data_IF_474239431120
#
_entry.id   IF_474239431120
#
_cell.length_a   1.000
_cell.length_b   1.000
_cell.length_c   1.000
_cell.angle_alpha   90.00
_cell.angle_beta   90.00
_cell.angle_gamma   90.00
#
_symmetry.space_group_name_H-M   'P 1'
#
loop_
_entity.id
_entity.type
_entity.pdbx_description
1 polymer ?
#
# COMPACT_ATOMS: atom_id res chain seq x y z
N UNK A 1 -12.23 -22.89 20.71
CA UNK A 1 -12.18 -22.67 19.27
C UNK A 1 -12.04 -24.11 18.28
N UNK A 2 -12.26 -25.09 18.09
CA UNK A 2 -11.87 -26.56 18.06
C UNK A 2 -12.46 -27.32 16.54
N UNK A 3 -13.03 -26.30 15.62
CA UNK A 3 -13.53 -26.72 14.75
C UNK A 3 -13.59 -25.06 13.41
N UNK A 4 -12.26 -25.33 12.66
CA UNK A 4 -12.08 -24.27 11.01
C UNK A 4 -13.18 -23.90 10.75
N UNK A 5 -14.27 -24.78 10.46
CA UNK A 5 -15.33 -24.81 9.80
C UNK A 5 -16.25 -23.64 10.05
N UNK A 6 -15.92 -23.51 11.80
CA UNK A 6 -17.04 -22.14 12.43
C UNK A 6 -16.43 -20.80 11.51
N UNK A 7 -15.74 -20.44 11.65
CA UNK A 7 -15.13 -18.66 11.42
C UNK A 7 -15.23 -18.96 9.72
N UNK A 8 -14.71 -19.98 9.01
CA UNK A 8 -15.07 -20.03 7.54
C UNK A 8 -16.39 -20.27 7.21
N UNK A 9 -17.42 -20.78 7.64
CA UNK A 9 -18.76 -20.54 7.77
C UNK A 9 -19.04 -18.56 7.84
N UNK A 10 -18.73 -18.04 8.66
CA UNK A 10 -18.94 -16.63 9.52
C UNK A 10 -18.27 -15.67 8.31
N UNK A 11 -17.20 -16.12 7.65
CA UNK A 11 -16.45 -15.19 6.79
C UNK A 11 -17.02 -15.46 5.44
N UNK A 12 -18.51 -16.66 5.25
CA UNK A 12 -18.87 -16.70 3.72
C UNK A 12 -20.00 -16.39 4.03
N UNK A 13 -20.54 -16.26 5.17
CA UNK A 13 -22.31 -15.10 5.69
C UNK A 13 -21.55 -13.61 5.08
N UNK A 14 -20.50 -13.63 5.67
CA UNK A 14 -20.24 -12.01 5.79
C UNK A 14 -19.88 -11.47 3.96
N UNK A 15 -19.64 -12.02 3.41
CA UNK A 15 -18.91 -12.45 2.29
C UNK A 15 -20.30 -12.36 1.07
N UNK A 16 -20.85 -13.64 1.40
CA UNK A 16 -22.50 -13.34 1.01
C UNK A 16 -23.65 -12.77 1.36
N UNK A 17 -23.07 -11.82 2.19
CA UNK A 17 -24.22 -11.17 2.63
C UNK A 17 -25.75 -11.49 2.65
N UNK A 18 -25.50 -13.19 2.89
CA UNK A 18 -26.78 -14.19 2.56
C UNK A 18 -26.50 -15.42 3.29
N UNK A 19 -27.75 -16.12 4.13
CA UNK A 19 -26.98 -17.46 4.73
C UNK A 19 -26.92 -18.76 3.43
N UNK A 20 -28.05 -18.21 2.15
CA UNK A 20 -28.21 -18.95 1.18
C UNK A 20 -26.89 -19.04 0.30
N UNK A 21 -26.29 -17.62 -0.23
CA UNK A 21 -25.06 -17.80 -0.46
C UNK A 21 -23.88 -17.86 0.04
N UNK A 22 -23.65 -18.03 1.26
CA UNK A 22 -22.83 -18.50 2.04
C UNK A 22 -22.62 -20.25 1.52
N UNK A 23 -23.99 -20.77 2.14
CA UNK A 23 -24.62 -22.32 2.31
C UNK A 23 -23.61 -22.69 0.24
N UNK A 24 -24.37 -22.36 -0.65
CA UNK A 24 -23.59 -22.98 -1.54
C UNK A 24 -22.08 -22.48 -2.02
N UNK A 25 -21.66 -21.57 -1.66
CA UNK A 25 -20.23 -20.89 -1.74
C UNK A 25 -19.24 -22.34 -0.96
N UNK A 26 -19.85 -22.65 0.34
CA UNK A 26 -18.87 -23.66 1.17
C UNK A 26 -19.78 -25.48 0.56
N UNK A 27 -20.64 -25.50 -0.35
CA UNK A 27 -21.10 -26.78 -0.87
C UNK A 27 -22.02 -27.60 0.24
N UNK A 28 -22.89 -26.44 1.14
CA UNK A 28 -23.50 -27.44 2.01
C UNK A 28 -25.03 -26.56 1.82
N UNK A 29 -26.06 -27.70 2.62
CA UNK A 29 -27.34 -27.16 2.63
C UNK A 29 -27.68 -26.06 3.23
N UNK A 30 -28.32 -24.83 2.85
CA UNK A 30 -28.87 -23.50 3.78
C UNK A 30 -29.71 -24.93 4.77
N UNK A 31 -30.41 -25.67 5.27
CA UNK A 31 -30.75 -25.90 6.81
C UNK A 31 -29.27 -26.08 7.79
N UNK A 32 -28.09 -27.10 7.15
CA UNK A 32 -26.86 -26.91 7.63
C UNK A 32 -26.06 -25.80 7.93
N UNK A 33 -26.44 -24.94 6.97
CA UNK A 33 -25.45 -23.68 7.10
C UNK A 33 -26.15 -22.86 8.50
N UNK A 34 -27.54 -22.97 8.43
CA UNK A 34 -28.64 -22.67 9.42
C UNK A 34 -28.36 -22.52 11.11
N UNK A 35 -28.31 -24.48 10.97
CA UNK A 35 -27.96 -24.84 12.41
C UNK A 35 -26.38 -24.48 12.90
N UNK A 36 -25.37 -24.53 11.73
CA UNK A 36 -24.12 -24.27 12.05
C UNK A 36 -24.39 -23.09 12.29
N UNK A 37 -24.65 -21.54 12.25
CA UNK A 37 -24.19 -20.30 12.60
C UNK A 37 -25.42 -20.44 13.82
N UNK A 38 -26.19 -20.70 14.28
CA UNK A 38 -27.18 -20.83 15.04
C UNK A 38 -26.14 -21.26 16.13
N UNK A 39 -25.71 -22.63 16.59
CA UNK A 39 -25.16 -23.46 17.67
C UNK A 39 -23.89 -22.27 17.87
N UNK A 40 -23.03 -21.80 16.61
CA UNK A 40 -22.15 -21.12 17.10
C UNK A 40 -22.01 -20.09 17.78
N UNK A 41 -23.36 -18.97 17.75
CA UNK A 41 -23.87 -18.07 18.17
C UNK A 41 -23.99 -18.49 19.71
N UNK A 42 -25.19 -19.97 19.52
CA UNK A 42 -25.28 -20.16 21.28
C UNK A 42 -24.39 -20.28 22.14
N UNK A 43 -23.16 -21.28 21.49
CA UNK A 43 -21.99 -21.46 22.07
C UNK A 43 -21.18 -20.14 22.65
N UNK A 44 -21.00 -19.19 22.10
CA UNK A 44 -20.27 -17.75 22.26
C UNK A 44 -21.09 -16.67 23.02
N UNK A 45 -22.64 -17.42 23.15
CA UNK A 45 -23.45 -16.25 23.76
C UNK A 45 -23.60 -14.97 23.00
N UNK A 46 -23.41 -14.72 22.23
CA UNK A 46 -23.15 -13.49 21.38
C UNK A 46 -23.77 -13.92 19.90
N UNK A 47 -24.50 -12.90 19.58
CA UNK A 47 -25.13 -12.94 18.04
C UNK A 47 -23.44 -12.09 17.20
N UNK A 48 -23.60 -13.05 16.42
CA UNK A 48 -22.73 -12.55 14.59
C UNK A 48 -22.85 -11.70 13.95
N UNK A 49 -24.25 -12.05 13.36
CA UNK A 49 -24.91 -11.25 12.43
C UNK A 49 -26.28 -11.11 12.94
N UNK A 50 -27.01 -9.59 12.37
CA UNK A 50 -27.97 -9.23 12.86
C UNK A 50 -28.77 -9.79 11.41
N UNK A 51 -30.30 -9.92 11.64
CA UNK A 51 -30.87 -10.85 10.24
C UNK A 51 -32.22 -9.91 10.20
N UNK A 52 -31.92 -9.62 8.85
CA UNK A 52 -32.85 -8.15 7.99
C UNK A 52 -34.04 -9.42 7.46
N UNK A 53 -35.00 -8.02 7.03
CA UNK A 53 -36.16 -8.65 6.16
C UNK A 53 -35.31 -9.20 4.78
N UNK A 54 -35.85 -10.00 4.23
CA UNK A 54 -35.38 -10.58 2.66
C UNK A 54 -34.17 -11.10 3.00
N UNK A 55 -33.76 -11.99 4.10
CA UNK A 55 -32.18 -12.83 4.03
C UNK A 55 -30.93 -12.43 4.37
N UNK A 56 -31.08 -10.70 4.26
CA UNK A 56 -29.88 -10.40 4.49
C UNK A 56 -29.58 -10.34 6.00
N UNK A 57 -28.15 -10.74 6.31
CA UNK A 57 -27.25 -10.86 7.18
C UNK A 57 -26.12 -9.93 7.09
N UNK A 58 -26.41 -8.86 7.96
CA UNK A 58 -25.50 -7.84 8.38
C UNK A 58 -24.65 -7.90 9.46
N UNK A 59 -23.07 -8.09 9.63
CA UNK A 59 -22.16 -8.49 10.75
C UNK A 59 -22.60 -7.48 11.77
N UNK A 60 -22.51 -8.12 13.49
CA UNK A 60 -22.07 -7.48 14.23
C UNK A 60 -20.87 -6.88 15.12
N UNK A 61 -20.21 -6.28 15.20
CA UNK A 61 -19.03 -6.13 15.82
C UNK A 61 -18.18 -7.45 15.99
N UNK A 62 -18.88 -8.02 17.00
CA UNK A 62 -18.38 -9.60 17.20
C UNK A 62 -18.39 -10.32 15.82
N UNK A 63 -19.39 -10.16 15.25
CA UNK A 63 -19.13 -11.22 13.31
C UNK A 63 -17.63 -10.42 12.67
N UNK A 64 -17.77 -9.29 12.87
CA UNK A 64 -16.50 -8.43 11.82
C UNK A 64 -15.42 -8.69 12.55
N UNK A 65 -15.01 -8.69 14.14
CA UNK A 65 -14.37 -9.68 14.71
C UNK A 65 -13.57 -11.00 14.28
N UNK A 66 -14.51 -12.12 14.13
CA UNK A 66 -14.71 -13.37 13.91
C UNK A 66 -13.65 -13.54 12.43
N UNK A 67 -15.01 -12.62 11.68
CA UNK A 67 -14.28 -12.99 9.82
C UNK A 67 -13.76 -12.24 9.45
N UNK A 68 -12.71 -10.93 10.08
CA UNK A 68 -11.79 -10.69 9.95
C UNK A 68 -10.35 -11.75 10.56
N UNK A 69 -10.51 -12.75 11.56
CA UNK A 69 -9.73 -13.31 12.00
C UNK A 69 -10.14 -14.91 10.75
N UNK A 70 -11.04 -15.01 10.90
CA UNK A 70 -11.25 -15.90 9.84
C UNK A 70 -10.67 -15.50 8.60
N UNK A 71 -10.72 -14.61 7.88
CA UNK A 71 -10.11 -14.18 6.30
C UNK A 71 -8.28 -14.51 6.62
N UNK A 72 -7.53 -13.95 7.88
CA UNK A 72 -6.35 -14.33 8.62
C UNK A 72 -6.26 -16.02 7.99
N UNK A 73 -6.82 -16.57 8.70
CA UNK A 73 -6.46 -18.06 8.56
C UNK A 73 -6.72 -18.71 7.58
N UNK A 74 -7.52 -18.40 6.88
CA UNK A 74 -7.98 -18.33 5.30
C UNK A 74 -6.47 -18.79 4.34
N UNK A 75 -5.97 -17.64 4.53
CA UNK A 75 -5.31 -16.77 4.21
C UNK A 75 -3.51 -17.59 4.37
N UNK A 76 -3.64 -17.80 5.62
CA UNK A 76 -2.45 -19.09 5.87
C UNK A 76 -2.51 -19.82 5.84
N UNK A 77 -3.99 -21.03 5.47
CA UNK A 77 -4.05 -22.67 4.83
C UNK A 77 -3.94 -22.60 3.69
N UNK A 78 -4.15 -20.88 2.45
CA UNK A 78 -3.85 -20.94 1.31
C UNK A 78 -2.13 -20.93 1.26
N UNK A 79 -1.17 -20.38 1.78
CA UNK A 79 -0.37 -20.04 2.12
C UNK A 79 0.51 -21.72 2.74
N UNK A 80 0.35 -22.24 3.46
CA UNK A 80 0.25 -23.84 3.43
C UNK A 80 0.27 -24.51 2.32
N UNK A 81 -0.98 -24.36 1.77
CA UNK A 81 -1.19 -25.15 0.28
C UNK A 81 0.20 -24.88 -0.87
N UNK A 82 0.54 -23.47 -0.85
CA UNK A 82 1.28 -22.98 -1.81
C UNK A 82 3.04 -23.60 -1.43
N UNK A 83 3.25 -23.47 0.25
CA UNK A 83 4.54 -24.05 0.64
C UNK A 83 4.64 -25.71 0.22
N UNK A 84 3.51 -26.31 0.55
CA UNK A 84 3.30 -28.06 0.16
C UNK A 84 3.67 -27.79 -0.79
N UNK A 85 2.63 -27.54 -1.95
CA UNK A 85 2.71 -27.52 -3.19
C UNK A 85 3.65 -27.62 -4.55
N UNK A 86 4.93 -26.24 -3.20
CA UNK A 86 6.36 -26.39 -3.70
C UNK A 86 6.72 -26.00 -4.82
N UNK A 87 5.64 -25.61 -6.02
CA UNK A 87 6.15 -25.21 -7.40
C UNK A 87 4.87 -24.67 -8.05
N UNK A 88 4.03 -23.74 -7.58
CA UNK A 88 3.05 -23.13 -8.38
C UNK A 88 3.22 -22.40 -9.83
N UNK A 89 3.21 -22.83 -10.53
CA UNK A 89 4.00 -23.14 -12.23
C UNK A 89 2.14 -22.65 -12.77
N UNK A 90 1.28 -21.90 -12.14
CA UNK A 90 0.40 -21.01 -12.92
C UNK A 90 0.36 -19.75 -13.07
N UNK A 91 -0.01 -19.52 -13.60
CA UNK A 91 -0.10 -17.63 -14.57
C UNK A 91 -1.36 -17.21 -14.27
N UNK A 92 -2.13 -17.73 -13.08
CA UNK A 92 -3.36 -17.56 -12.38
C UNK A 92 -3.65 -17.56 -11.38
N UNK A 93 -4.70 -16.60 -10.99
CA UNK A 93 -5.09 -16.68 -9.18
C UNK A 93 -5.14 -14.91 -8.86
N UNK A 94 -4.82 -14.88 -7.93
CA UNK A 94 -4.42 -13.55 -6.77
C UNK A 94 -3.10 -13.31 -5.94
N UNK A 95 -2.65 -12.46 -6.57
CA UNK A 95 -1.21 -11.76 -6.85
C UNK A 95 -1.62 -10.32 -5.72
N UNK A 96 -1.11 -10.63 -4.21
CA UNK A 96 -1.45 -9.64 -3.18
C UNK A 96 -0.20 -8.78 -3.19
N UNK A 97 -0.15 -7.48 -3.95
CA UNK A 97 1.02 -6.18 -3.87
C UNK A 97 0.63 -5.45 -2.76
N UNK A 98 1.98 -5.15 -2.18
CA UNK A 98 1.73 -3.71 -1.51
C UNK A 98 2.56 -2.47 -1.68
N UNK A 99 2.34 -1.68 -1.80
CA UNK A 99 2.87 -0.38 -2.06
C UNK A 99 2.89 1.30 -1.21
N UNK A 100 3.63 2.05 -1.23
CA UNK A 100 3.28 3.79 -0.81
C UNK A 100 2.14 4.59 -1.69
N UNK A 101 1.66 5.11 -1.14
CA UNK A 101 0.58 6.12 -1.71
C UNK A 101 1.25 6.48 -3.11
N UNK A 102 2.30 7.30 -3.07
CA UNK A 102 3.15 8.08 -4.16
C UNK A 102 3.68 7.09 -5.53
N UNK A 103 4.25 6.20 -4.98
CA UNK A 103 4.41 4.89 -6.27
C UNK A 103 3.03 4.51 -6.68
N UNK A 104 1.98 3.74 -5.50
CA UNK A 104 0.92 3.65 -6.50
C UNK A 104 0.30 4.73 -7.53
N UNK A 105 0.21 5.73 -7.16
CA UNK A 105 -0.38 7.05 -7.98
C UNK A 105 0.25 7.20 -9.17
N UNK A 106 1.64 7.58 -8.95
CA UNK A 106 2.47 8.16 -10.42
C UNK A 106 3.12 6.48 -10.92
N UNK A 107 3.20 5.85 -10.35
CA UNK A 107 4.23 5.01 -11.44
C UNK A 107 3.53 3.51 -11.70
N UNK A 108 2.95 2.87 -10.50
CA UNK A 108 2.95 1.52 -10.50
C UNK A 108 1.83 1.42 -11.28
N UNK A 109 0.75 1.83 -11.49
CA UNK A 109 -0.93 1.77 -12.13
C UNK A 109 -0.33 1.28 -13.40
N UNK A 110 0.57 2.16 -14.18
CA UNK A 110 0.94 2.02 -16.06
C UNK A 110 1.75 1.04 -15.79
N UNK A 111 2.14 0.37 -15.08
CA UNK A 111 2.88 -1.06 -15.24
C UNK A 111 1.90 -2.02 -14.75
N UNK A 112 1.24 -1.95 -14.07
CA UNK A 112 -0.16 -2.73 -13.90
C UNK A 112 -1.03 -2.79 -14.90
N UNK A 113 -1.07 -2.36 -15.18
CA UNK A 113 -1.63 -2.28 -16.79
C UNK A 113 -0.97 -2.94 -17.81
N UNK A 114 0.08 -2.64 -18.64
CA UNK A 114 0.91 -3.64 -18.94
C UNK A 114 1.40 -5.01 -18.64
N UNK A 115 1.25 -5.41 -17.00
CA UNK A 115 1.28 -6.68 -16.39
C UNK A 115 -0.35 -7.47 -16.94
N UNK A 116 -1.43 -6.79 -16.63
CA UNK A 116 -2.66 -7.33 -16.80
C UNK A 116 -2.68 -7.85 -18.15
N UNK A 117 -2.53 -6.90 -19.35
CA UNK A 117 -1.96 -7.15 -20.47
C UNK A 117 -1.55 -8.45 -20.84
N UNK A 118 -0.40 -8.81 -20.58
CA UNK A 118 0.59 -9.96 -20.58
C UNK A 118 -0.09 -11.36 -19.66
N UNK A 119 -0.25 -11.20 -18.53
CA UNK A 119 -0.86 -11.74 -17.38
C UNK A 119 -2.14 -11.60 -17.32
N UNK A 120 -3.49 -12.02 -18.33
CA UNK A 120 -4.86 -11.78 -17.67
C UNK A 120 -5.49 -12.89 -16.66
N UNK A 121 -5.03 -14.25 -16.45
CA UNK A 121 -5.52 -14.92 -15.34
C UNK A 121 -4.47 -14.44 -14.23
N UNK A 122 -4.49 -13.62 -13.84
CA UNK A 122 -3.57 -12.96 -12.65
C UNK A 122 -3.87 -11.92 -12.05
N UNK A 123 -4.96 -11.92 -11.27
CA UNK A 123 -5.96 -10.96 -10.30
C UNK A 123 -4.73 -9.86 -9.15
N UNK A 124 -4.02 -9.03 -9.86
CA UNK A 124 -3.56 -7.95 -8.76
C UNK A 124 -4.62 -7.29 -7.33
N UNK A 125 -4.01 -7.65 -6.08
CA UNK A 125 -5.20 -7.01 -5.36
C UNK A 125 -3.50 -6.14 -4.55
N UNK A 126 -3.71 -4.52 -5.18
CA UNK A 126 -3.25 -3.84 -4.61
C UNK A 126 -3.44 -3.07 -3.68
N UNK A 127 -2.55 -2.98 -2.16
CA UNK A 127 -2.70 -2.58 -0.97
C UNK A 127 -1.78 -1.23 -0.67
N UNK A 128 -2.25 -0.25 -1.18
CA UNK A 128 -1.82 0.95 -0.68
C UNK A 128 -1.52 1.16 0.76
N UNK A 129 -0.68 1.43 1.16
CA UNK A 129 -0.34 2.07 3.26
C UNK A 129 0.94 2.49 2.91
N UNK A 130 1.55 3.59 3.60
CA UNK A 130 2.61 3.94 3.76
C UNK A 130 3.51 3.86 5.02
N UNK A 131 2.85 2.47 5.92
CA UNK A 131 3.55 1.79 7.35
C UNK A 131 4.01 0.61 6.36
N UNK A 132 5.05 0.16 6.84
CA UNK A 132 5.75 -0.60 6.38
C UNK A 132 4.69 -2.65 6.95
N UNK A 133 4.04 -2.95 5.61
CA UNK A 133 3.32 -4.37 6.04
C UNK A 133 4.39 -5.13 6.18
N UNK A 134 4.02 -6.21 7.31
CA UNK A 134 4.95 -7.14 7.21
C UNK A 134 5.07 -8.67 6.12
N UNK A 135 5.55 -8.46 5.53
CA UNK A 135 5.41 -9.52 4.35
C UNK A 135 5.97 -11.32 5.02
N UNK A 136 6.40 -11.16 6.02
CA UNK A 136 6.93 -12.56 6.75
C UNK A 136 5.10 -12.74 7.95
N UNK A 137 4.34 -11.88 8.18
CA UNK A 137 3.29 -12.07 8.48
C UNK A 137 2.11 -12.55 7.63
N UNK A 138 2.67 -12.45 6.10
CA UNK A 138 2.49 -12.95 4.82
C UNK A 138 1.05 -11.79 4.55
N UNK A 139 1.12 -10.33 4.68
CA UNK A 139 0.21 -9.22 4.88
C UNK A 139 0.21 -8.58 3.10
N UNK A 140 1.18 -9.13 2.56
CA UNK A 140 1.00 -9.06 1.27
C UNK A 140 2.11 -10.04 0.47
N UNK A 141 1.84 -10.65 -0.36
CA UNK A 141 2.85 -11.26 -1.83
C UNK A 141 4.25 -10.89 -2.23
N UNK A 142 3.72 -9.67 -2.76
CA UNK A 142 5.19 -8.66 -2.89
C UNK A 142 4.72 -7.12 -2.36
N UNK A 143 5.93 -6.35 -1.90
CA UNK A 143 6.01 -5.47 -1.41
C UNK A 143 7.21 -4.13 -2.35
N UNK A 144 6.57 -3.22 -2.74
CA UNK A 144 7.21 -2.30 -3.60
C UNK A 144 7.09 -0.62 -2.58
N UNK A 145 8.68 -0.45 -2.11
CA UNK A 145 9.24 0.37 -0.53
C UNK A 145 10.32 0.96 -1.29
N UNK A 146 10.11 2.27 -0.61
CA UNK A 146 11.61 3.39 -1.24
C UNK A 146 12.53 3.09 -0.15
N UNK A 147 12.37 1.78 0.96
CA UNK A 147 13.77 1.58 1.32
C UNK A 147 13.96 0.39 1.24
N UNK A 148 15.08 -0.60 1.97
CA UNK A 148 15.05 -1.69 1.69
C UNK A 148 14.84 -2.55 3.50
N UNK A 149 14.01 -3.35 3.26
CA UNK A 149 13.57 -3.74 4.23
C UNK A 149 14.60 -4.63 5.10
N UNK A 150 14.08 -4.56 6.38
CA UNK A 150 15.47 -4.73 7.10
C UNK A 150 15.19 -6.04 8.07
N UNK A 151 13.83 -6.95 8.31
CA UNK A 151 13.29 -7.88 8.95
C UNK A 151 12.93 -9.09 7.75
N UNK A 152 13.25 -10.25 8.37
CA UNK A 152 12.33 -11.74 7.74
C UNK A 152 13.44 -12.05 6.77
N UNK A 153 12.93 -12.95 6.34
CA UNK A 153 13.19 -13.95 5.16
C UNK A 153 12.95 -13.57 3.70
N UNK A 154 13.74 -12.45 3.39
CA UNK A 154 12.94 -11.80 2.40
C UNK A 154 14.09 -11.74 1.09
N UNK A 155 13.59 -12.33 -0.16
CA UNK A 155 14.15 -12.03 -1.29
C UNK A 155 13.35 -10.73 -2.12
N UNK A 156 14.36 -10.50 -2.97
CA UNK A 156 14.84 -9.39 -4.05
C UNK A 156 15.20 -8.59 -4.40
N UNK A 157 15.23 -7.16 -4.66
CA UNK A 157 16.31 -6.23 -5.36
C UNK A 157 15.98 -5.27 -5.37
N UNK A 158 16.84 -3.95 -5.24
CA UNK A 158 16.76 -2.70 -5.49
C UNK A 158 16.63 -2.62 -7.01
N UNK A 159 15.34 -2.14 -7.33
CA UNK A 159 15.28 -1.30 -8.97
C UNK A 159 15.82 0.07 -9.03
N UNK A 160 15.48 1.07 -8.04
CA UNK A 160 16.00 2.58 -8.58
C UNK A 160 16.92 3.14 -7.49
N UNK A 161 17.24 4.07 -7.69
CA UNK A 161 17.74 5.49 -6.52
C UNK A 161 16.03 6.04 -6.68
N UNK A 162 15.70 6.98 -5.28
CA UNK A 162 14.90 7.78 -5.41
C UNK A 162 15.29 9.13 -4.81
N UNK A 163 15.08 9.88 -5.16
CA UNK A 163 15.95 11.59 -4.86
C UNK A 163 14.62 12.45 -4.36
N UNK A 164 14.96 13.30 -3.88
CA UNK A 164 13.39 14.40 -3.12
C UNK A 164 13.89 15.68 -3.40
N UNK A 165 13.34 16.14 -4.38
CA UNK A 165 13.30 17.79 -4.02
C UNK A 165 12.40 18.68 -3.40
N UNK A 166 12.94 19.95 -2.99
CA UNK A 166 11.72 20.93 -3.08
C UNK A 166 10.70 21.42 -4.00
N UNK A 167 9.55 21.57 -4.20
CA UNK A 167 8.62 22.26 -4.70
C UNK A 167 7.83 23.37 -4.39
N UNK A 168 7.60 24.19 -5.46
CA UNK A 168 6.52 25.46 -5.21
C UNK A 168 5.47 25.39 -6.68
N UNK A 169 4.05 26.22 -6.42
CA UNK A 169 4.02 26.37 -7.58
C UNK A 169 4.55 27.20 -8.39
N UNK A 170 4.71 27.53 -9.68
CA UNK A 170 5.43 28.31 -10.57
C UNK A 170 5.29 29.61 -10.01
N UNK A 171 3.80 30.12 -10.09
CA UNK A 171 3.33 31.55 -8.97
C UNK A 171 3.82 32.22 -8.21
N UNK A 172 4.30 30.74 -7.15
CA UNK A 172 4.79 31.03 -5.65
C UNK A 172 6.03 31.30 -5.82
N UNK A 173 6.89 30.64 -6.59
CA UNK A 173 7.88 30.91 -6.52
C UNK A 173 8.59 32.44 -7.64
N UNK A 174 7.67 32.63 -8.45
CA UNK A 174 7.81 33.92 -8.94
C UNK A 174 7.61 34.90 -8.21
N UNK A 175 6.68 34.71 -7.44
CA UNK A 175 6.21 36.23 -6.53
C UNK A 175 6.73 36.33 -5.47
N UNK A 176 7.74 35.09 -4.87
CA UNK A 176 8.42 35.04 -3.68
C UNK A 176 9.55 36.12 -3.33
N UNK A 177 9.72 37.04 -2.48
CA UNK A 177 10.41 38.35 -2.45
C UNK A 177 11.86 37.66 -1.63
N UNK A 178 12.09 36.50 -1.61
CA UNK A 178 13.87 35.74 -0.76
C UNK A 178 13.76 34.97 -1.80
N UNK A 179 15.13 34.66 -3.07
CA UNK A 179 15.09 33.44 -3.69
C UNK A 179 15.70 32.67 -2.99
N UNK A 180 15.13 31.71 -3.07
CA UNK A 180 15.25 30.19 -2.32
C UNK A 180 16.92 29.48 -3.44
N UNK A 181 17.91 29.51 -2.47
CA UNK A 181 19.17 29.24 -3.38
C UNK A 181 19.56 27.55 -2.92
N UNK A 182 19.15 27.86 -1.25
CA UNK A 182 20.00 26.62 -0.51
C UNK A 182 18.90 26.14 0.06
N UNK A 183 18.96 25.19 1.60
CA UNK A 183 18.45 24.19 2.32
C UNK A 183 17.84 25.81 3.46
N UNK A 184 18.79 26.06 4.01
CA UNK A 184 18.74 27.41 5.24
C UNK A 184 18.16 28.74 4.28
N UNK A 185 17.59 28.96 3.36
CA UNK A 185 16.87 29.67 2.67
C UNK A 185 15.16 28.92 3.42
N UNK A 186 14.97 27.92 3.28
CA UNK A 186 13.35 27.52 3.46
C UNK A 186 12.95 27.70 4.53
N UNK A 187 13.38 28.17 5.73
CA UNK A 187 12.70 28.78 6.48
C UNK A 187 12.10 30.07 6.43
N UNK A 188 12.82 30.81 6.09
CA UNK A 188 11.78 32.33 5.44
C UNK A 188 10.58 31.94 4.83
N UNK A 189 10.45 30.76 4.06
CA UNK A 189 8.96 30.25 3.03
C UNK A 189 7.79 30.03 4.17
N UNK A 190 6.85 30.01 3.76
CA UNK A 190 5.24 28.60 3.85
C UNK A 190 6.07 27.79 3.87
N UNK A 191 6.11 26.77 4.48
CA UNK A 191 6.27 25.04 4.22
C UNK A 191 4.74 24.19 4.46
N UNK A 192 4.80 23.24 4.24
CA UNK A 192 3.96 21.73 3.90
C UNK A 192 4.61 21.04 4.91
N UNK A 193 4.26 19.96 5.20
CA UNK A 193 5.17 19.08 6.01
C UNK A 193 3.96 18.26 6.69
N UNK A 194 4.83 17.33 7.09
CA UNK A 194 3.89 16.27 8.25
C UNK A 194 3.43 16.68 9.65
N UNK A 195 2.48 16.10 9.69
CA UNK A 195 1.72 16.09 11.19
C UNK A 195 3.16 15.15 12.20
N UNK A 196 2.26 15.74 13.40
CA UNK A 196 3.75 14.70 14.64
C UNK A 196 3.51 13.39 14.90
N UNK A 197 2.49 12.75 14.23
CA UNK A 197 2.27 11.62 14.24
C UNK A 197 3.25 10.64 13.65
N UNK A 198 3.59 11.36 12.24
CA UNK A 198 4.72 11.35 11.46
C UNK A 198 6.27 10.68 11.78
N UNK A 199 6.73 9.62 12.41
CA UNK A 199 7.77 9.31 13.50
C UNK A 199 8.54 8.13 11.93
N UNK A 200 10.32 8.66 12.66
CA UNK A 200 11.05 7.82 11.30
C UNK A 200 11.20 7.96 9.59
N UNK A 201 10.16 8.90 9.24
CA UNK A 201 10.31 9.51 7.64
C UNK A 201 11.69 10.84 8.21
N UNK A 202 13.15 10.28 7.12
CA UNK A 202 14.31 10.84 7.03
C UNK A 202 14.06 12.10 6.48
N UNK A 203 12.47 12.08 5.54
CA UNK A 203 12.25 13.60 4.56
C UNK A 203 11.93 14.55 5.77
N UNK A 204 10.74 14.20 6.86
CA UNK A 204 10.14 14.57 7.71
C UNK A 204 11.15 15.37 8.38
N UNK A 205 12.27 14.11 9.02
CA UNK A 205 13.04 14.76 9.96
C UNK A 205 14.17 15.71 9.26
N UNK A 206 14.43 15.57 8.27
CA UNK A 206 15.24 16.68 6.98
C UNK A 206 14.69 17.97 7.72
N UNK A 207 13.60 18.07 6.54
CA UNK A 207 12.51 19.24 6.88
C UNK A 207 12.34 20.18 7.75
N UNK A 208 12.10 19.29 9.14
CA UNK A 208 11.94 19.92 10.55
C UNK A 208 13.46 20.33 10.99
N UNK A 209 14.31 20.50 10.21
CA UNK A 209 15.41 20.50 11.12
C UNK A 209 16.59 22.03 9.96
N UNK A 210 15.34 22.15 8.72
CA UNK A 210 15.61 23.15 7.72
C UNK A 210 14.76 24.57 8.92
N UNK A 211 13.60 23.93 9.15
CA UNK A 211 12.42 25.17 9.45
C UNK A 211 12.47 25.03 10.46
N UNK A 212 11.91 26.44 11.49
CA UNK A 212 11.06 25.71 12.66
C UNK A 212 9.49 26.01 12.40
N UNK A 213 8.76 26.02 13.42
CA UNK A 213 7.84 25.48 13.51
C UNK A 213 6.54 26.57 12.98
N UNK A 214 6.59 27.58 13.22
CA UNK A 214 5.87 28.58 12.61
C UNK A 214 6.01 28.53 11.41
N UNK A 215 7.33 28.19 10.12
CA UNK A 215 6.93 27.94 8.86
C UNK A 215 6.11 27.31 7.95
N UNK A 216 5.42 26.62 9.60
CA UNK A 216 4.74 24.98 8.56
C UNK A 216 3.11 25.52 8.58
N UNK A 217 2.78 26.25 7.35
CA UNK A 217 1.29 26.56 7.33
C UNK A 217 0.43 25.45 7.46
N UNK A 218 1.10 24.41 6.96
CA UNK A 218 -0.16 23.14 6.43
C UNK A 218 0.77 21.95 7.04
N UNK A 219 0.04 20.96 7.56
CA UNK A 219 0.43 19.79 8.10
C UNK A 219 -0.32 18.67 7.74
N UNK A 220 -0.24 17.52 7.12
CA UNK A 220 -0.62 16.08 6.15
C UNK A 220 -0.01 15.30 6.44
N UNK A 221 -0.19 13.57 6.42
CA UNK A 221 0.48 12.47 6.57
C UNK A 221 0.58 12.17 4.96
N UNK A 222 -0.02 12.46 3.50
CA UNK A 222 -0.29 12.38 2.75
C UNK A 222 0.64 12.81 1.56
N UNK A 223 1.44 12.96 0.76
CA UNK A 223 2.18 13.42 0.11
C UNK A 223 1.42 13.61 -1.11
N UNK A 224 0.52 12.87 -1.47
CA UNK A 224 -0.66 13.20 -2.74
C UNK A 224 -0.63 15.27 -2.26
N UNK A 225 -1.48 14.94 -0.77
CA UNK A 225 -2.08 16.12 -0.19
C UNK A 225 -1.02 17.54 -0.23
N UNK A 226 0.04 16.89 0.04
CA UNK A 226 0.97 18.03 0.18
C UNK A 226 2.08 18.68 -1.08
N UNK A 227 1.73 17.52 -2.62
CA UNK A 227 1.36 18.00 -3.45
C UNK A 227 0.41 18.59 -4.20
N UNK A 228 -0.90 18.37 -3.53
CA UNK A 228 -2.19 19.27 -4.21
C UNK A 228 -2.22 20.59 -3.40
N UNK A 229 -1.78 21.14 -2.25
CA UNK A 229 -1.27 21.96 -1.48
C UNK A 229 -0.12 23.54 -1.97
N UNK A 230 0.74 22.72 -2.72
CA UNK A 230 2.12 23.03 -3.00
C UNK A 230 1.51 23.64 -4.52
N UNK A 231 0.98 23.07 -5.27
CA UNK A 231 0.18 23.14 -6.36
C UNK A 231 -0.99 24.62 -6.05
N UNK A 232 -1.40 24.62 -5.52
CA UNK A 232 -2.59 25.31 -4.83
C UNK A 232 -2.05 26.68 -4.12
N UNK A 233 -0.35 26.55 -4.34
CA UNK A 233 0.48 28.18 -3.81
C UNK A 233 0.75 27.93 -2.22
N UNK A 234 -0.14 26.94 -1.24
CA UNK A 234 0.14 27.10 -0.03
C UNK A 234 0.99 27.63 0.45
N UNK A 235 2.22 26.66 -0.06
CA UNK A 235 3.77 27.38 0.67
C UNK A 235 4.60 25.97 -0.38
N UNK A 236 6.08 26.11 0.14
CA UNK A 236 6.72 24.90 -0.28
C UNK A 236 6.38 23.21 0.00
N UNK A 237 6.98 22.35 -0.58
CA UNK A 237 6.17 21.42 -0.04
C UNK A 237 7.80 20.24 -0.55
N UNK A 238 8.31 19.29 0.18
CA UNK A 238 9.62 18.30 0.21
C UNK A 238 8.92 16.83 -0.48
N UNK A 239 9.33 16.80 -1.54
CA UNK A 239 8.63 15.97 -2.52
C UNK A 239 9.41 14.51 -3.09
N UNK A 240 9.36 13.09 -3.84
CA UNK A 240 10.08 12.67 -3.86
C UNK A 240 10.04 12.89 -5.60
N UNK A 241 11.05 13.46 -6.32
CA UNK A 241 11.10 13.49 -7.65
C UNK A 241 10.58 13.48 -9.22
N UNK A 242 10.14 11.85 -8.89
CA UNK A 242 8.67 11.19 -9.46
C UNK A 242 7.78 12.07 -9.57
N UNK A 243 7.78 12.44 -8.38
CA UNK A 243 6.06 12.89 -8.09
C UNK A 243 6.17 14.50 -8.41
N UNK A 244 7.12 15.40 -7.82
CA UNK A 244 7.05 16.48 -8.30
C UNK A 244 7.43 17.08 -9.23
N UNK A 245 8.69 16.40 -10.23
CA UNK A 245 8.76 16.79 -11.81
C UNK A 245 7.71 16.66 -12.45
N UNK A 246 6.63 15.54 -12.18
CA UNK A 246 5.79 14.96 -13.57
C UNK A 246 4.50 16.07 -13.37
N UNK A 247 4.09 17.30 -12.40
CA UNK A 247 3.22 17.56 -12.30
C UNK A 247 3.41 19.20 -12.89
N UNK A 248 2.77 20.04 -14.11
CA UNK A 248 2.86 20.81 -14.62
C UNK A 248 2.96 21.97 -14.24
N UNK A 249 2.16 21.75 -13.12
CA UNK A 249 1.91 23.44 -12.44
C UNK A 249 3.55 23.54 -11.18
N UNK A 250 4.03 22.69 -10.82
CA UNK A 250 5.26 22.46 -10.00
C UNK A 250 6.54 22.64 -10.98
N UNK A 251 7.24 23.95 -10.02
CA UNK A 251 8.97 23.80 -10.00
C UNK A 251 9.66 23.38 -8.91
N UNK A 252 10.76 22.86 -9.12
CA UNK A 252 12.10 22.57 -7.59
C UNK A 252 12.26 24.29 -7.67
N UNK A 253 11.87 24.69 -6.12
CA UNK A 253 12.73 25.35 -5.77
C UNK A 253 14.29 25.82 -5.71
N UNK A 254 15.00 24.55 -5.61
CA UNK A 254 16.26 24.43 -5.74
C UNK A 254 16.52 23.37 -6.76
N UNK A 255 17.57 24.38 -7.78
CA UNK A 255 18.37 23.35 -9.31
C UNK A 255 17.88 21.31 -9.03
N UNK A 256 18.96 21.40 -7.77
CA UNK A 256 19.78 19.58 -7.81
C UNK A 256 18.73 19.33 -6.28
N UNK A 257 18.57 18.06 -6.94
CA UNK A 257 17.75 17.43 -5.29
C UNK A 257 18.54 17.18 -4.24
N UNK A 258 17.90 17.19 -3.14
CA UNK A 258 18.16 16.92 -1.72
C UNK A 258 19.11 15.62 -2.05
N UNK A 259 20.49 15.82 -1.39
CA UNK A 259 21.90 14.91 -1.29
C UNK A 259 21.59 14.15 -0.19
N UNK A 260 20.93 14.06 0.93
CA UNK A 260 21.23 13.64 2.24
C UNK A 260 19.70 12.83 2.28
N UNK A 261 18.79 13.09 1.29
CA UNK A 261 17.41 12.06 0.90
C UNK A 261 17.66 11.04 -0.44
N UNK A 262 18.40 11.03 -0.72
CA UNK A 262 18.67 9.65 -1.27
C UNK A 262 18.38 8.47 -0.97
N UNK A 263 17.48 7.88 -1.36
CA UNK A 263 16.75 6.53 -0.93
C UNK A 263 16.79 5.80 -2.16
N UNK A 264 16.05 4.67 -1.67
CA UNK A 264 16.17 3.27 -2.92
C UNK A 264 14.52 2.72 -2.64
N UNK A 265 14.54 2.37 -3.97
CA UNK A 265 13.25 2.09 -4.60
C UNK A 265 13.60 0.18 -4.40
N UNK A 266 12.59 -0.44 -3.69
CA UNK A 266 12.92 -2.05 -3.49
C UNK A 266 11.69 -2.87 -4.22
N UNK A 267 11.90 -3.84 -5.13
CA UNK A 267 10.66 -5.45 -4.93
C UNK A 267 11.52 -6.14 -4.30
N UNK A 268 10.18 -6.62 -3.25
CA UNK A 268 10.77 -7.68 -2.19
C UNK A 268 9.48 -8.60 -2.31
N UNK A 269 9.94 -10.42 -2.08
CA UNK A 269 8.92 -10.81 -1.35
C UNK A 269 9.87 -11.99 -0.51
N UNK A 270 8.49 -12.79 0.10
CA UNK A 270 9.03 -13.95 1.05
C UNK A 270 10.02 -14.78 0.47
N UNK A 271 11.06 -15.39 1.05
CA UNK A 271 12.26 -16.65 0.16
C UNK A 271 11.25 -17.37 -0.26
N UNK A 272 10.17 -18.21 0.35
CA UNK A 272 9.28 -19.15 -0.16
C UNK A 272 8.26 -19.02 -1.15
N UNK A 273 8.21 -17.76 -1.49
CA UNK A 273 7.49 -17.43 -2.84
C UNK A 273 8.14 -16.66 -4.22
N UNK A 274 9.58 -16.34 -3.99
CA UNK A 274 10.10 -16.18 -5.02
C UNK A 274 10.19 -17.20 -6.32
N UNK A 275 9.83 -18.64 -5.88
CA UNK A 275 9.81 -19.36 -7.54
C UNK A 275 8.25 -19.78 -7.94
N UNK A 276 7.83 -19.05 -7.20
CA UNK A 276 6.11 -19.30 -7.78
C UNK A 276 6.17 -18.32 -9.07
N UNK A 277 4.90 -18.34 -10.47
CA UNK A 277 5.15 -18.12 -11.21
C UNK A 277 4.54 -16.99 -11.80
N UNK A 278 3.70 -16.46 -10.87
CA UNK A 278 3.41 -15.12 -10.81
C UNK A 278 3.85 -14.15 -9.71
N UNK A 279 4.93 -14.51 -9.53
CA UNK A 279 5.62 -13.23 -8.23
C UNK A 279 7.02 -13.16 -9.27
N UNK A 280 7.24 -14.47 -10.04
CA UNK A 280 8.55 -14.38 -11.41
C UNK A 280 8.22 -13.13 -12.24
N UNK A 281 7.01 -13.31 -13.37
CA UNK A 281 6.46 -12.70 -14.15
C UNK A 281 6.09 -11.16 -13.37
N UNK A 282 5.46 -11.05 -12.50
CA UNK A 282 5.81 -9.53 -11.65
C UNK A 282 6.96 -8.80 -11.53
N UNK A 283 7.57 -9.87 -10.94
CA UNK A 283 9.21 -9.33 -10.98
C UNK A 283 9.78 -9.02 -12.21
N UNK A 284 9.80 -9.43 -12.74
CA UNK A 284 10.15 -9.60 -14.64
C UNK A 284 9.28 -8.30 -15.12
N UNK A 285 8.28 -8.21 -15.59
CA UNK A 285 7.19 -7.01 -15.89
C UNK A 285 6.82 -5.91 -15.03
N UNK A 286 6.63 -5.87 -14.21
CA UNK A 286 6.54 -4.71 -13.24
C UNK A 286 7.70 -3.91 -12.50
N UNK A 287 8.51 -5.18 -12.13
CA UNK A 287 9.94 -4.68 -11.57
C UNK A 287 10.82 -4.31 -12.83
N UNK A 288 11.08 -4.94 -13.88
CA UNK A 288 11.80 -4.70 -14.95
C UNK A 288 11.00 -3.37 -15.83
N UNK A 289 9.96 -3.25 -15.69
CA UNK A 289 9.65 -1.68 -16.03
C UNK A 289 9.93 -0.78 -14.94
N UNK A 290 9.46 -0.46 -13.80
CA UNK A 290 9.50 0.18 -13.11
C UNK A 290 11.58 0.78 -12.76
N UNK A 291 12.35 -0.56 -13.30
CA UNK A 291 13.63 -0.44 -13.14
C UNK A 291 13.95 0.58 -14.74
N UNK A 292 13.38 0.53 -15.78
CA UNK A 292 13.66 1.86 -16.71
C UNK A 292 13.21 3.20 -16.30
N UNK A 293 12.66 3.04 -15.47
CA UNK A 293 11.96 4.37 -14.87
C UNK A 293 13.23 4.96 -14.10
N UNK A 294 14.22 4.47 -13.80
CA UNK A 294 15.37 5.00 -12.96
C UNK A 294 15.25 6.43 -12.90
N UNK A 295 15.95 7.14 -14.20
CA UNK A 295 16.15 8.14 -14.50
C UNK A 295 15.04 9.37 -13.71
N UNK A 296 14.19 9.11 -14.09
CA UNK A 296 12.86 9.67 -13.30
C UNK A 296 12.94 9.49 -12.03
N UNK A 297 12.80 8.25 -11.44
CA UNK A 297 13.06 8.00 -9.95
C UNK A 297 14.41 8.93 -8.83
N UNK A 298 15.05 9.03 -10.05
CA UNK A 298 16.50 9.56 -9.64
C UNK A 298 16.54 11.02 -9.49
N UNK A 299 15.77 11.46 -10.07
CA UNK A 299 15.36 12.92 -10.52
C UNK A 299 16.54 13.79 -11.44
N UNK A 300 16.52 12.29 -12.86
CA UNK A 300 16.62 12.81 -14.03
C UNK A 300 16.00 13.42 -14.41
N UNK A 301 16.27 15.09 -15.11
CA UNK A 301 15.32 15.47 -16.09
C UNK A 301 16.32 15.13 -17.58
#
# INVERSE_FOLDING_TARGET
>A
MDDWNEPRLVLAVQRAGSLAGAAKSLGIDHSTAFRRLNTLEDRLGVRLFERLPGGTYVPTSAGERMAAAAERMEDEALALDRDIAGRDHRLSGRLRVTSSETLAYRLLTGHLAAFRRAHPGIVVELVVDNRVLSLSRREADIALRPTRPKEGDLWGRKLARVAWAVYGAHAFLQASPTPISTADDLGAHPLIGWGDSTVGLAAADWLGRMARAEAFVYRTNSLINQMLAARAGIGLALLPCYLGDCEPDLARAMPQPIRELTGELWIVTHADLKDTARVRVFFEVVGGGLAKDRDLLAGGM
#
